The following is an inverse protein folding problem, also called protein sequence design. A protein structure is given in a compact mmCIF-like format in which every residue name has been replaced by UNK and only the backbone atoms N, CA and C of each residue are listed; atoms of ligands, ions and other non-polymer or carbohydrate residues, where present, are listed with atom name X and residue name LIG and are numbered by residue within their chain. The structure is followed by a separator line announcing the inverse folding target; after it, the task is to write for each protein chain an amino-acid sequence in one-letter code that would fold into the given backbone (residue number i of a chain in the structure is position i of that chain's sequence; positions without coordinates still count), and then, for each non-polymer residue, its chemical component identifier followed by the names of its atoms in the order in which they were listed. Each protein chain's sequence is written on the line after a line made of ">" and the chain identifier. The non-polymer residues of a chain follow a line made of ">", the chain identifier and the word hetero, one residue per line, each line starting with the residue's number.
data_IF_652246517991
#
_entry.id   IF_652246517991
#
_cell.length_a   1.000
_cell.length_b   1.000
_cell.length_c   1.000
_cell.angle_alpha   90.00
_cell.angle_beta   90.00
_cell.angle_gamma   90.00
#
_symmetry.space_group_name_H-M   'P 1'
#
loop_
_entity.id
_entity.type
_entity.pdbx_description
1 polymer ?
#
# COMPACT_ATOMS: atom_id res chain seq x y z
N UNK A 1 82.02 21.84 -0.12
CA UNK A 1 80.81 21.81 0.38
C UNK A 1 79.51 21.26 0.01
N UNK A 2 79.36 20.23 0.17
CA UNK A 2 78.74 19.24 -0.70
C UNK A 2 76.84 19.38 0.39
N UNK A 3 75.62 20.26 0.17
CA UNK A 3 74.53 20.27 0.74
C UNK A 3 73.40 18.94 0.19
N UNK A 4 73.86 17.86 0.97
CA UNK A 4 72.85 16.96 0.57
C UNK A 4 71.10 17.37 1.21
N UNK A 5 70.28 17.23 -0.07
CA UNK A 5 68.78 17.22 0.89
C UNK A 5 68.44 16.20 1.47
N UNK A 6 67.16 15.93 2.09
CA UNK A 6 66.98 14.48 2.94
C UNK A 6 65.61 14.73 1.98
N UNK A 7 65.00 13.20 1.48
CA UNK A 7 64.67 12.20 0.44
C UNK A 7 62.80 12.82 1.49
N UNK A 8 61.67 12.71 0.73
CA UNK A 8 60.75 12.52 1.50
C UNK A 8 60.18 11.19 2.27
N UNK A 9 59.70 10.98 3.12
CA UNK A 9 59.52 9.89 4.04
C UNK A 9 58.39 9.98 3.18
N UNK A 10 57.91 8.30 2.89
CA UNK A 10 56.55 7.70 2.09
C UNK A 10 55.57 7.56 3.48
N UNK A 11 53.97 7.61 3.24
CA UNK A 11 53.15 7.53 4.30
C UNK A 11 53.00 5.81 4.34
N UNK A 12 52.50 5.65 5.31
CA UNK A 12 52.31 4.32 5.77
C UNK A 12 50.75 3.84 5.49
N UNK A 13 51.10 3.03 4.56
CA UNK A 13 49.21 2.01 4.46
C UNK A 13 48.55 2.02 5.84
N UNK A 14 47.66 2.43 6.65
CA UNK A 14 46.45 1.93 7.17
C UNK A 14 46.59 0.80 6.97
N UNK A 15 45.72 -0.27 7.48
CA UNK A 15 45.04 -1.35 7.01
C UNK A 15 43.80 -1.28 6.31
N UNK A 16 43.48 -1.25 5.59
CA UNK A 16 41.75 -1.31 5.30
C UNK A 16 41.21 -2.46 6.75
N UNK A 17 40.16 -0.98 7.19
CA UNK A 17 39.09 -2.38 8.21
C UNK A 17 38.00 -3.04 7.26
N UNK A 18 38.33 -4.21 7.80
CA UNK A 18 37.52 -5.76 7.23
C UNK A 18 35.88 -5.19 7.73
N UNK A 19 34.76 -5.44 6.63
CA UNK A 19 33.92 -4.96 6.84
C UNK A 19 33.45 -6.22 7.79
N UNK A 20 33.06 -6.10 9.13
CA UNK A 20 32.29 -7.29 9.22
C UNK A 20 31.13 -7.17 8.90
N UNK A 21 30.75 -8.74 8.93
CA UNK A 21 29.27 -8.39 7.93
C UNK A 21 28.30 -8.13 9.29
N UNK A 22 27.56 -7.52 8.37
CA UNK A 22 26.19 -6.94 9.51
C UNK A 22 25.50 -8.14 10.18
N UNK A 23 25.77 -8.09 11.34
CA UNK A 23 24.98 -9.06 12.30
C UNK A 23 23.63 -8.70 12.58
N UNK A 24 22.84 -9.41 12.40
CA UNK A 24 21.27 -9.66 13.29
C UNK A 24 21.25 -8.49 14.30
N UNK A 25 20.51 -7.58 13.70
CA UNK A 25 19.88 -6.21 14.58
C UNK A 25 19.14 -7.30 15.57
N UNK A 26 19.17 -7.55 17.14
CA UNK A 26 18.73 -7.72 17.81
C UNK A 26 17.09 -6.23 18.19
N UNK A 27 15.76 -6.99 18.12
CA UNK A 27 14.59 -5.62 18.28
C UNK A 27 14.72 -5.61 19.52
N UNK A 28 14.59 -4.93 20.89
CA UNK A 28 13.76 -5.22 21.87
C UNK A 28 12.64 -3.92 21.64
N UNK A 29 11.90 -4.82 21.29
CA UNK A 29 10.03 -3.82 21.81
C UNK A 29 9.38 -3.87 23.33
N UNK A 30 9.27 -3.16 23.54
CA UNK A 30 9.15 -2.46 25.02
C UNK A 30 8.25 -3.37 26.04
N UNK A 31 7.92 -4.94 25.96
CA UNK A 31 7.79 -5.58 26.62
C UNK A 31 8.87 -6.83 27.45
N UNK A 32 10.23 -6.11 27.08
CA UNK A 32 11.34 -6.32 27.54
C UNK A 32 11.51 -8.12 27.44
N UNK A 33 11.16 -8.78 26.54
CA UNK A 33 10.80 -9.94 26.30
C UNK A 33 11.42 -10.83 25.48
N UNK A 34 11.10 -9.91 23.85
CA UNK A 34 11.76 -10.12 22.67
C UNK A 34 12.97 -9.73 21.99
N UNK A 35 13.86 -10.63 21.92
CA UNK A 35 15.19 -10.71 21.05
C UNK A 35 14.64 -10.68 19.78
N UNK A 36 14.32 -10.57 18.52
CA UNK A 36 13.68 -11.19 17.46
C UNK A 36 14.79 -10.63 15.93
N UNK A 37 15.38 -12.05 15.98
CA UNK A 37 16.44 -11.74 14.93
C UNK A 37 15.86 -11.55 13.74
N UNK A 38 16.10 -10.19 13.06
CA UNK A 38 15.63 -9.82 11.61
C UNK A 38 17.08 -9.84 10.56
N UNK A 39 16.37 -10.50 9.64
CA UNK A 39 17.44 -10.05 7.99
C UNK A 39 17.04 -8.92 7.05
N UNK A 40 16.03 -8.67 7.59
CA UNK A 40 15.59 -7.55 6.27
C UNK A 40 15.68 -5.83 6.88
N UNK A 41 15.27 -5.03 6.95
CA UNK A 41 15.94 -3.60 7.07
C UNK A 41 14.69 -3.47 8.43
N UNK A 42 14.80 -2.59 9.38
CA UNK A 42 13.97 -2.43 10.85
C UNK A 42 14.66 -1.19 10.99
N UNK A 43 13.40 -0.43 10.80
CA UNK A 43 13.83 1.61 11.23
C UNK A 43 13.07 2.10 12.11
N UNK A 44 13.37 2.22 13.27
CA UNK A 44 12.66 2.94 14.53
C UNK A 44 12.04 4.28 14.10
N UNK A 45 10.82 4.78 14.42
CA UNK A 45 10.30 5.88 14.32
C UNK A 45 10.48 6.58 13.08
N UNK A 46 10.08 5.42 11.85
CA UNK A 46 10.40 6.01 10.96
C UNK A 46 8.93 6.57 10.26
N UNK A 47 9.57 7.70 9.53
CA UNK A 47 8.22 8.46 8.79
C UNK A 47 7.74 8.01 7.89
N UNK A 48 6.04 7.75 7.83
CA UNK A 48 5.33 7.11 6.81
C UNK A 48 4.57 8.34 5.36
N UNK A 49 5.05 9.63 6.03
CA UNK A 49 4.53 10.45 5.25
C UNK A 49 5.02 10.04 4.09
N UNK A 50 6.31 10.47 3.52
CA UNK A 50 6.84 9.79 1.91
C UNK A 50 6.34 8.84 1.82
N UNK A 51 5.85 7.59 2.20
CA UNK A 51 5.54 6.47 1.71
C UNK A 51 3.91 6.27 1.77
N UNK A 52 3.05 6.94 1.82
CA UNK A 52 1.79 7.33 1.57
C UNK A 52 1.34 8.53 0.72
N UNK A 53 0.25 8.38 0.11
CA UNK A 53 0.19 8.87 -1.00
C UNK A 53 -0.40 10.47 -0.94
N UNK A 54 -1.33 10.52 0.23
CA UNK A 54 -1.38 11.78 0.89
C UNK A 54 -0.26 12.53 1.09
N UNK A 55 1.07 12.34 1.74
CA UNK A 55 2.25 13.12 2.13
C UNK A 55 2.23 13.55 3.33
N UNK A 56 1.18 13.25 3.84
CA UNK A 56 1.04 13.22 5.26
C UNK A 56 0.85 12.39 6.52
N UNK A 57 1.05 12.75 8.08
CA UNK A 57 0.80 11.68 8.74
C UNK A 57 2.41 11.44 9.59
N UNK A 58 2.46 10.91 10.85
CA UNK A 58 3.58 10.36 11.83
C UNK A 58 4.17 9.15 11.21
N UNK A 59 5.17 9.35 12.21
CA UNK A 59 6.01 8.05 11.97
C UNK A 59 5.49 6.45 12.73
N UNK A 60 5.49 5.65 11.68
CA UNK A 60 5.55 3.71 12.40
C UNK A 60 6.20 4.42 13.48
N UNK A 61 6.01 3.46 14.61
CA UNK A 61 7.06 3.19 15.93
C UNK A 61 8.19 1.95 15.31
N UNK A 62 7.69 1.38 14.30
CA UNK A 62 8.70 0.57 14.24
C UNK A 62 8.00 0.32 12.67
N UNK A 63 9.26 0.39 11.69
CA UNK A 63 8.59 0.27 10.08
C UNK A 63 9.72 -1.24 9.79
N UNK A 64 9.44 -2.40 9.62
CA UNK A 64 9.86 -3.80 8.88
C UNK A 64 9.76 -3.77 7.38
N UNK A 65 10.63 -3.76 6.51
CA UNK A 65 11.21 -4.33 5.34
C UNK A 65 11.51 -5.96 5.24
N UNK A 66 10.59 -6.69 5.41
CA UNK A 66 11.01 -8.70 5.81
C UNK A 66 12.25 -8.62 4.10
N UNK A 67 13.62 -9.35 4.41
CA UNK A 67 14.01 -9.51 3.30
C UNK A 67 13.34 -10.49 2.20
N UNK A 68 13.00 -11.86 2.85
CA UNK A 68 11.92 -12.76 2.47
C UNK A 68 10.79 -13.48 3.25
N UNK A 69 10.11 -14.48 2.64
CA UNK A 69 8.98 -15.09 3.83
C UNK A 69 9.95 -15.52 5.11
N UNK A 70 10.63 -16.29 5.09
CA UNK A 70 11.10 -16.92 5.83
C UNK A 70 11.84 -15.56 7.40
N UNK A 71 12.25 -14.79 6.71
CA UNK A 71 12.42 -13.53 7.83
C UNK A 71 11.03 -12.73 8.10
N UNK A 72 9.94 -12.83 7.40
CA UNK A 72 8.66 -12.42 7.70
C UNK A 72 7.98 -13.13 9.08
N UNK A 73 8.30 -14.37 8.59
CA UNK A 73 7.16 -15.34 9.40
C UNK A 73 8.10 -15.76 10.25
N UNK A 74 9.92 -15.70 10.73
CA UNK A 74 10.19 -15.77 11.88
C UNK A 74 10.62 -14.56 12.16
N UNK A 75 10.20 -13.45 12.35
CA UNK A 75 9.83 -12.42 12.55
C UNK A 75 8.42 -12.28 13.56
N UNK A 76 7.38 -12.75 12.68
CA UNK A 76 5.76 -12.68 13.61
C UNK A 76 6.21 -13.93 14.90
N UNK A 77 6.69 -15.39 14.49
CA UNK A 77 7.16 -16.04 15.71
C UNK A 77 7.99 -15.50 16.86
N UNK A 78 8.20 -14.23 16.77
CA UNK A 78 9.18 -13.98 17.51
C UNK A 78 8.68 -12.51 18.23
N UNK A 79 7.61 -11.90 17.54
CA UNK A 79 6.93 -10.71 18.05
C UNK A 79 5.95 -11.08 18.65
N UNK A 80 6.04 -10.52 20.40
CA UNK A 80 4.51 -10.23 20.88
C UNK A 80 3.09 -10.46 20.87
N UNK A 81 2.40 -10.99 20.94
CA UNK A 81 1.21 -11.12 19.98
C UNK A 81 0.50 -9.86 20.48
N UNK A 82 0.97 -9.34 21.60
CA UNK A 82 -0.18 -7.78 22.06
C UNK A 82 0.30 -6.86 21.25
N UNK A 83 1.86 -6.68 20.68
CA UNK A 83 2.18 -5.65 19.39
C UNK A 83 1.36 -5.76 18.03
N UNK A 84 1.25 -4.38 18.27
CA UNK A 84 -0.12 -4.28 16.87
C UNK A 84 0.70 -4.28 15.69
N UNK A 85 -0.06 -5.26 14.28
CA UNK A 85 1.04 -4.85 12.94
C UNK A 85 -0.10 -4.28 11.71
N UNK A 86 0.89 -3.89 11.14
CA UNK A 86 -0.15 -3.27 9.89
C UNK A 86 0.83 -3.57 8.58
N UNK A 87 0.13 -4.23 7.96
CA UNK A 87 0.68 -4.13 6.41
C UNK A 87 0.77 -3.11 5.49
N UNK A 88 2.08 -2.28 4.85
CA UNK A 88 1.69 -1.02 4.42
C UNK A 88 2.12 -1.80 2.91
N UNK A 89 1.55 -1.32 1.75
CA UNK A 89 1.55 -1.16 0.49
C UNK A 89 2.33 -0.18 0.19
N UNK A 90 1.61 0.44 -1.29
CA UNK A 90 1.74 2.12 -1.75
C UNK A 90 1.40 2.84 -1.49
N UNK A 91 0.48 2.80 -0.03
CA UNK A 91 -0.14 3.89 0.66
C UNK A 91 -1.18 4.60 -0.12
N UNK A 92 -1.65 3.80 -1.02
CA UNK A 92 -2.84 4.79 -2.19
C UNK A 92 -4.31 4.83 -1.69
N UNK A 93 -4.54 4.12 -0.68
CA UNK A 93 -5.69 4.12 -0.16
C UNK A 93 -6.12 4.45 1.68
N UNK A 94 -5.08 5.32 2.32
CA UNK A 94 -4.92 5.19 3.51
C UNK A 94 -4.02 6.99 3.89
N UNK A 95 -4.90 7.41 5.22
CA UNK A 95 -4.78 8.33 5.94
C UNK A 95 -4.02 8.04 7.32
N UNK A 96 -3.12 8.38 7.05
CA UNK A 96 -1.98 8.26 8.47
C UNK A 96 -1.97 8.76 9.21
N UNK A 97 -2.79 8.97 10.61
CA UNK A 97 -2.83 10.03 11.56
C UNK A 97 -1.36 10.41 12.14
N UNK A 98 -1.87 11.81 12.41
CA UNK A 98 -0.50 12.24 13.05
C UNK A 98 0.28 12.50 14.00
N UNK A 99 -0.42 11.14 14.98
CA UNK A 99 0.07 10.86 16.12
C UNK A 99 1.09 9.49 15.83
N UNK A 100 1.06 9.10 14.46
CA UNK A 100 1.69 8.08 14.25
C UNK A 100 1.19 6.60 14.09
N UNK A 101 1.83 5.31 14.18
CA UNK A 101 1.44 4.11 13.95
C UNK A 101 2.12 3.64 15.19
N UNK A 102 1.32 2.90 16.21
CA UNK A 102 2.29 2.17 17.29
C UNK A 102 2.19 0.84 16.58
N UNK A 103 3.34 0.29 17.72
CA UNK A 103 3.93 -1.45 17.13
C UNK A 103 4.70 -1.54 15.81
N UNK A 104 4.30 -2.36 14.81
CA UNK A 104 5.02 -2.91 13.84
C UNK A 104 4.48 -2.46 12.17
N UNK A 105 4.65 -1.68 11.36
CA UNK A 105 4.38 -1.65 10.18
C UNK A 105 5.39 -2.13 9.58
N UNK A 106 4.61 -3.25 8.78
CA UNK A 106 5.66 -4.16 7.40
C UNK A 106 5.27 -3.89 6.09
N UNK A 107 6.43 -3.57 5.67
CA UNK A 107 6.22 -3.40 4.09
C UNK A 107 6.61 -4.27 3.12
N UNK A 108 5.99 -4.57 2.11
CA UNK A 108 6.49 -5.47 1.22
C UNK A 108 7.81 -5.07 0.38
N UNK A 109 8.95 -5.80 0.19
CA UNK A 109 9.79 -4.87 -0.80
C UNK A 109 10.12 -5.68 -1.49
N UNK A 110 11.17 -5.16 -2.92
CA UNK A 110 11.13 -6.04 -3.97
C UNK A 110 11.01 -7.38 -4.16
N UNK A 111 11.56 -8.00 -2.89
CA UNK A 111 11.82 -9.96 -2.78
C UNK A 111 10.30 -10.10 -2.84
N UNK A 112 9.37 -9.51 -2.41
CA UNK A 112 7.78 -9.92 -2.67
C UNK A 112 6.99 -9.35 -3.62
N UNK A 113 7.45 -8.71 -5.00
CA UNK A 113 7.21 -8.13 -6.41
C UNK A 113 7.67 -8.96 -7.38
N UNK A 114 7.65 -10.54 -7.13
CA UNK A 114 8.30 -11.21 -8.79
C UNK A 114 6.72 -11.49 -8.85
N UNK A 115 6.69 -12.24 -10.61
CA UNK A 115 5.11 -12.02 -10.85
C UNK A 115 5.56 -13.46 -11.84
N UNK A 116 5.29 -14.48 -12.05
CA UNK A 116 5.50 -15.52 -12.34
C UNK A 116 4.57 -16.27 -13.00
N UNK A 117 4.61 -16.29 -14.47
CA UNK A 117 3.09 -17.04 -15.19
C UNK A 117 3.23 -18.74 -15.06
N UNK A 118 2.23 -19.22 -14.93
CA UNK A 118 2.22 -20.96 -14.03
C UNK A 118 1.73 -21.70 -15.44
N UNK A 119 0.60 -20.94 -15.88
CA UNK A 119 0.27 -21.49 -17.62
C UNK A 119 -0.18 -20.36 -18.05
N UNK A 120 -0.50 -21.13 -19.49
CA UNK A 120 -1.42 -19.85 -20.30
C UNK A 120 -2.45 -18.66 -19.92
N UNK A 121 -2.66 -18.67 -18.76
CA UNK A 121 -4.29 -18.17 -18.09
C UNK A 121 -3.83 -17.81 -16.30
N UNK A 122 -2.42 -18.29 -16.23
CA UNK A 122 -2.95 -17.92 -14.55
C UNK A 122 -1.13 -17.35 -14.49
N UNK A 123 -1.40 -16.24 -13.62
CA UNK A 123 -0.05 -15.64 -12.79
C UNK A 123 0.20 -15.77 -11.25
N UNK A 124 1.33 -16.33 -10.68
CA UNK A 124 1.48 -16.01 -9.44
C UNK A 124 2.21 -14.74 -9.28
N UNK A 125 1.78 -13.74 -8.16
CA UNK A 125 2.07 -12.29 -8.01
C UNK A 125 2.30 -12.34 -6.48
N UNK A 126 3.58 -12.16 -6.31
CA UNK A 126 3.99 -11.41 -5.06
C UNK A 126 3.24 -10.66 -4.06
N UNK A 127 3.00 -10.08 -2.99
CA UNK A 127 2.22 -9.17 -2.62
C UNK A 127 2.33 -8.01 -2.65
N UNK A 128 3.73 -7.51 -2.90
CA UNK A 128 4.61 -6.29 -3.10
C UNK A 128 4.52 -5.83 -4.52
N UNK A 129 3.92 -6.76 -5.60
CA UNK A 129 3.59 -6.51 -7.27
C UNK A 129 2.89 -5.30 -7.35
N UNK A 130 2.72 -4.16 -8.13
CA UNK A 130 2.04 -3.60 -8.10
C UNK A 130 0.68 -3.93 -9.68
N UNK A 131 -0.35 -3.30 -9.56
CA UNK A 131 -0.89 -3.75 -10.60
C UNK A 131 -1.01 -3.31 -11.79
N UNK A 132 0.09 -2.18 -12.09
CA UNK A 132 0.27 -1.90 -13.53
C UNK A 132 1.56 -2.99 -14.06
N UNK A 133 2.40 -3.54 -13.14
CA UNK A 133 3.22 -4.58 -13.01
C UNK A 133 2.47 -5.80 -13.88
N UNK A 134 1.25 -6.20 -12.90
CA UNK A 134 0.83 -7.08 -13.04
C UNK A 134 0.23 -7.22 -14.57
N UNK A 135 -0.78 -6.38 -14.66
CA UNK A 135 -1.69 -5.93 -16.28
C UNK A 135 -0.59 -5.84 -17.69
N UNK A 136 0.58 -5.51 -17.00
CA UNK A 136 1.35 -5.29 -18.36
C UNK A 136 1.85 -6.89 -18.35
N UNK A 137 2.69 -7.30 -17.41
CA UNK A 137 2.95 -8.78 -17.01
C UNK A 137 1.53 -9.64 -18.07
N UNK A 138 0.52 -9.61 -17.55
CA UNK A 138 -0.60 -10.37 -18.29
C UNK A 138 -1.08 -9.88 -19.81
N UNK A 139 -0.78 -8.63 -20.11
CA UNK A 139 -0.68 -8.45 -21.51
C UNK A 139 0.11 -8.81 -22.40
N UNK A 140 1.50 -9.42 -22.01
CA UNK A 140 3.32 -9.52 -22.39
C UNK A 140 2.88 -11.34 -22.68
N UNK A 141 1.94 -11.14 -21.66
CA UNK A 141 1.74 -13.32 -21.73
C UNK A 141 0.47 -13.63 -22.91
N UNK A 142 -0.64 -12.71 -22.96
CA UNK A 142 -1.62 -12.86 -23.62
C UNK A 142 -2.88 -13.06 -22.64
N UNK A 143 -3.18 -13.18 -21.43
CA UNK A 143 -3.72 -13.34 -20.70
C UNK A 143 -4.83 -11.99 -20.23
N UNK A 144 -5.58 -12.23 -20.83
CA UNK A 144 -7.29 -11.11 -20.80
C UNK A 144 -7.76 -10.80 -19.26
N UNK A 145 -8.27 -10.59 -18.91
CA UNK A 145 -9.31 -10.04 -17.74
C UNK A 145 -8.47 -9.35 -16.80
N UNK A 146 -7.16 -9.11 -16.68
CA UNK A 146 -6.60 -8.32 -15.83
C UNK A 146 -5.99 -6.71 -16.15
N UNK A 147 -6.43 -6.27 -17.09
CA UNK A 147 -6.69 -4.77 -17.33
C UNK A 147 -6.69 -3.83 -16.58
N UNK A 148 -8.09 -4.41 -15.41
CA UNK A 148 -8.88 -3.15 -14.51
C UNK A 148 -8.00 -3.11 -13.33
N UNK A 149 -6.47 -3.70 -12.90
CA UNK A 149 -5.72 -3.41 -12.26
C UNK A 149 -4.66 -2.07 -12.87
N UNK A 150 -4.80 -2.10 -14.20
CA UNK A 150 -4.02 -1.09 -14.65
C UNK A 150 -4.57 0.47 -14.08
N UNK A 151 -6.05 0.25 -13.54
CA UNK A 151 -6.74 1.36 -13.25
C UNK A 151 -6.96 1.11 -12.07
N UNK A 152 -5.90 0.69 -10.83
CA UNK A 152 -6.17 0.70 -9.31
C UNK A 152 -4.71 1.16 -8.98
N UNK A 153 -4.45 2.47 -8.06
CA UNK A 153 -3.17 2.30 -7.88
C UNK A 153 -2.63 0.81 -6.55
N UNK A 154 -2.05 0.11 -6.22
CA UNK A 154 -1.65 -0.11 -5.10
C UNK A 154 -1.01 -1.76 -5.13
N UNK A 155 -0.87 -1.99 -4.88
CA UNK A 155 0.15 -3.41 -4.46
C UNK A 155 -0.73 -4.67 -4.52
N UNK A 156 -0.72 -5.97 -4.85
CA UNK A 156 -1.07 -7.06 -4.83
C UNK A 156 -1.66 -7.92 -3.59
N UNK A 157 -1.32 -7.67 -2.28
CA UNK A 157 -1.34 -7.58 -1.22
C UNK A 157 -2.59 -6.94 -0.38
N UNK A 158 -2.94 -5.71 -1.14
CA UNK A 158 -3.39 -3.94 -0.83
C UNK A 158 -4.94 -4.81 -1.47
N UNK A 159 -4.68 -5.21 -2.99
CA UNK A 159 -5.99 -5.65 -3.54
C UNK A 159 -6.53 -7.30 -3.23
N UNK A 160 -5.91 -7.84 -2.50
CA UNK A 160 -6.62 -9.21 -2.14
C UNK A 160 -7.45 -8.86 -0.62
N UNK A 161 -6.78 -7.73 0.07
CA UNK A 161 -7.27 -7.60 1.33
C UNK A 161 -8.15 -6.43 1.00
N UNK A 162 -8.63 -5.92 -0.23
CA UNK A 162 -9.66 -4.69 0.18
C UNK A 162 -10.71 -5.42 -1.02
N UNK A 163 -10.58 -6.50 -1.50
CA UNK A 163 -11.91 -7.03 -3.43
C UNK A 163 -11.42 -5.82 -4.22
N UNK A 164 -9.97 -5.38 -4.33
CA UNK A 164 -9.86 -4.17 -4.77
C UNK A 164 -10.09 -4.50 -5.88
N UNK A 165 -11.32 -3.13 -7.17
CA UNK A 165 -12.10 -2.69 -8.00
C UNK A 165 -12.26 -1.80 -9.00
N UNK A 166 -12.39 -1.79 -10.07
CA UNK A 166 -12.23 -0.71 -11.10
C UNK A 166 -12.71 -0.91 -12.08
N UNK A 167 -13.61 -0.24 -13.06
CA UNK A 167 -14.24 -0.71 -14.14
C UNK A 167 -15.18 -2.07 -14.43
N UNK A 168 -15.86 -1.85 -13.19
CA UNK A 168 -17.01 -2.95 -13.36
C UNK A 168 -16.10 -4.30 -13.07
N UNK A 169 -15.15 -4.59 -12.24
CA UNK A 169 -14.03 -5.78 -12.34
C UNK A 169 -13.43 -5.18 -10.86
N UNK A 170 -13.96 -6.59 -9.93
CA UNK A 170 -13.12 -6.76 -8.77
C UNK A 170 -11.77 -7.99 -8.56
N UNK A 171 -11.09 -8.13 -7.45
CA UNK A 171 -10.01 -9.28 -7.34
C UNK A 171 -10.97 -10.29 -7.44
N UNK A 172 -11.94 -10.27 -7.03
CA UNK A 172 -12.47 -11.99 -6.61
C UNK A 172 -13.11 -12.34 -8.18
N UNK A 173 -13.20 -11.84 -9.13
CA UNK A 173 -13.11 -12.36 -10.66
C UNK A 173 -12.33 -13.11 -11.10
N UNK A 174 -10.95 -12.83 -10.65
CA UNK A 174 -9.99 -13.03 -11.17
C UNK A 174 -8.90 -14.46 -10.37
N UNK A 175 -9.37 -13.59 -8.85
CA UNK A 175 -8.06 -14.38 -7.75
C UNK A 175 -8.59 -15.88 -7.82
N UNK A 176 -8.08 -16.82 -7.75
CA UNK A 176 -7.62 -18.44 -7.67
C UNK A 176 -7.69 -18.64 -5.90
N UNK A 177 -6.23 -18.08 -5.46
CA UNK A 177 -6.13 -18.01 -4.05
C UNK A 177 -4.86 -16.88 -3.65
N UNK A 178 -4.41 -16.73 -2.08
CA UNK A 178 -3.83 -16.03 -1.80
C UNK A 178 -3.01 -16.94 -0.78
N UNK A 179 -1.80 -16.34 -0.62
CA UNK A 179 -0.58 -17.15 0.71
C UNK A 179 -1.03 -15.81 1.18
N UNK A 180 -1.19 -16.18 2.66
CA UNK A 180 -1.56 -15.29 3.73
C UNK A 180 -0.71 -15.64 5.27
N UNK A 181 0.51 -14.58 5.17
CA UNK A 181 1.46 -14.85 6.92
C UNK A 181 0.39 -14.18 7.87
N UNK A 182 -0.17 -15.24 8.96
CA UNK A 182 -0.66 -14.90 10.15
C UNK A 182 0.36 -14.29 11.33
N UNK A 183 -0.10 -13.93 11.96
CA UNK A 183 0.70 -12.99 13.02
C UNK A 183 1.27 -14.21 14.29
N UNK A 184 0.64 -15.79 13.97
CA UNK A 184 1.42 -16.43 14.82
C UNK A 184 2.60 -16.76 14.20
N UNK A 185 3.06 -16.29 12.52
CA UNK A 185 4.15 -16.62 11.81
C UNK A 185 4.10 -18.06 11.08
N UNK A 186 2.69 -18.15 10.65
CA UNK A 186 2.33 -19.56 9.98
C UNK A 186 2.06 -18.94 8.58
N UNK A 187 2.34 -19.35 7.36
CA UNK A 187 1.88 -19.08 6.46
C UNK A 187 0.70 -20.17 5.12
N UNK A 188 -0.64 -19.71 5.36
CA UNK A 188 -1.54 -20.24 4.91
C UNK A 188 -1.82 -20.24 3.46
N UNK A 189 -2.35 -21.31 2.67
CA UNK A 189 -2.87 -21.08 1.40
C UNK A 189 -4.47 -20.64 1.62
N UNK A 190 -5.14 -19.74 0.90
CA UNK A 190 -6.74 -19.10 1.09
C UNK A 190 -7.13 -19.23 -0.36
N UNK A 191 -8.03 -20.72 -0.67
CA UNK A 191 -8.66 -20.44 -1.49
C UNK A 191 -9.88 -19.49 -1.46
N UNK A 192 -10.40 -18.85 -2.72
CA UNK A 192 -11.13 -17.18 -3.30
C UNK A 192 -12.25 -17.66 -1.68
N UNK A 193 -12.80 -18.75 -1.09
CA UNK A 193 -13.91 -18.95 -0.69
C UNK A 193 -14.01 -18.66 0.84
N UNK A 194 -12.52 -18.72 1.42
CA UNK A 194 -11.85 -18.20 2.84
C UNK A 194 -11.73 -16.91 2.94
N UNK A 195 -11.83 -15.91 2.09
CA UNK A 195 -11.49 -14.48 1.83
C UNK A 195 -12.90 -13.62 2.15
N UNK A 196 -14.28 -14.13 2.12
CA UNK A 196 -15.12 -13.67 2.31
C UNK A 196 -15.63 -12.59 1.40
N UNK A 197 -15.12 -12.19 0.30
CA UNK A 197 -15.19 -11.39 -0.47
C UNK A 197 -16.48 -10.40 -0.32
N UNK A 198 -17.26 -8.99 0.24
CA UNK A 198 -17.77 -8.16 0.08
C UNK A 198 -17.05 -6.88 -0.89
N UNK A 199 -18.34 -5.83 -1.33
CA UNK A 199 -17.45 -4.86 -1.59
C UNK A 199 -16.62 -4.14 -0.70
N UNK A 200 -15.33 -4.17 -0.94
CA UNK A 200 -14.03 -3.39 -0.58
C UNK A 200 -13.93 -4.08 0.98
N UNK A 201 -14.19 -5.05 0.86
CA UNK A 201 -13.64 -6.05 2.17
C UNK A 201 -13.20 -7.23 2.09
N UNK A 202 -12.96 -7.89 2.72
CA UNK A 202 -12.15 -9.31 2.78
C UNK A 202 -12.10 -10.09 4.49
N UNK A 203 -12.08 -11.24 4.77
CA UNK A 203 -11.75 -11.65 5.95
C UNK A 203 -10.64 -11.57 6.78
N UNK A 204 -9.48 -11.13 5.70
CA UNK A 204 -8.21 -11.40 6.10
C UNK A 204 -7.75 -10.61 7.49
N UNK A 205 -7.80 -11.21 8.53
CA UNK A 205 -7.58 -10.88 9.65
C UNK A 205 -6.86 -9.51 10.10
N UNK A 206 -6.25 -8.91 11.24
CA UNK A 206 -6.12 -7.68 11.14
C UNK A 206 -4.45 -8.44 11.37
N UNK A 207 -3.50 -7.66 11.35
CA UNK A 207 -1.72 -7.94 11.45
C UNK A 207 -1.14 -9.24 10.23
N UNK A 208 -2.31 -10.06 9.79
CA UNK A 208 -1.62 -10.22 8.43
C UNK A 208 -1.64 -9.61 7.65
N UNK A 209 -0.69 -10.73 6.69
CA UNK A 209 0.28 -9.98 5.67
C UNK A 209 -0.33 -10.45 4.19
N UNK A 210 -0.82 -10.45 3.43
CA UNK A 210 -0.97 -10.87 2.09
C UNK A 210 0.16 -11.18 1.51
N UNK A 211 1.33 -12.23 1.36
CA UNK A 211 2.62 -12.22 0.36
C UNK A 211 2.66 -12.54 -0.97
N UNK A 212 1.18 -13.29 -1.16
CA UNK A 212 1.27 -14.14 -2.80
C UNK A 212 -0.20 -13.89 -3.32
N UNK A 213 -0.54 -13.60 -4.34
CA UNK A 213 -1.83 -14.66 -4.97
C UNK A 213 -1.19 -15.02 -6.15
N UNK A 214 -2.36 -16.18 -6.43
CA UNK A 214 -2.70 -16.64 -7.82
C UNK A 214 -4.13 -15.83 -8.70
N UNK A 215 -3.63 -15.15 -9.64
CA UNK A 215 -4.53 -14.58 -10.22
C UNK A 215 -4.56 -15.59 -12.02
N UNK A 216 -5.87 -15.86 -12.45
CA UNK A 216 -6.37 -16.26 -13.65
C UNK A 216 -7.50 -15.51 -14.61
N UNK A 217 -7.38 -15.53 -15.65
CA UNK A 217 -7.60 -14.56 -16.68
C UNK A 217 -7.69 -15.23 -17.87
N UNK A 218 -8.10 -14.95 -19.03
CA UNK A 218 -8.58 -15.84 -19.86
C UNK A 218 -7.84 -15.75 -21.44
N UNK A 219 -7.85 -16.69 -22.42
CA UNK A 219 -6.89 -16.09 -23.28
C UNK A 219 -7.37 -15.05 -24.49
N UNK A 220 -6.08 -14.20 -24.64
CA UNK A 220 -6.79 -12.69 -25.51
C UNK A 220 -5.25 -12.29 -26.07
N UNK A 221 -5.73 -11.40 -27.18
CA UNK A 221 -4.79 -10.52 -27.91
C UNK A 221 -3.87 -10.05 -27.20
N UNK A 222 -2.18 -9.47 -27.18
CA UNK A 222 -1.64 -8.63 -26.37
C UNK A 222 -2.33 -7.35 -26.98
N UNK A 223 -2.84 -7.27 -28.53
CA UNK A 223 -2.63 -5.49 -28.73
C UNK A 223 -3.97 -5.24 -28.31
N UNK A 224 -5.00 -5.89 -28.13
CA UNK A 224 -6.15 -5.98 -27.43
C UNK A 224 -6.35 -5.41 -26.43
N UNK A 225 -5.68 -6.15 -25.76
CA UNK A 225 -5.46 -6.39 -23.95
C UNK A 225 -4.56 -4.83 -24.01
N UNK A 226 -4.04 -4.07 -24.46
CA UNK A 226 -3.33 -3.27 -24.85
C UNK A 226 -4.32 -1.72 -24.97
N UNK A 227 -5.01 -2.26 -25.88
CA UNK A 227 -5.61 -0.96 -25.61
C UNK A 227 -6.50 -0.95 -24.95
N UNK A 228 -7.37 -1.88 -24.21
CA UNK A 228 -8.08 -1.92 -23.05
C UNK A 228 -7.29 -1.01 -22.01
N UNK A 229 -6.52 -1.38 -21.89
CA UNK A 229 -5.15 -0.92 -20.60
C UNK A 229 -5.07 0.63 -20.86
N UNK A 230 -4.70 0.72 -22.14
CA UNK A 230 -4.59 2.46 -22.80
C UNK A 230 -6.11 3.39 -22.70
N UNK A 231 -7.25 2.32 -22.92
CA UNK A 231 -8.31 3.41 -22.74
C UNK A 231 -8.84 3.44 -21.00
N UNK A 232 -8.23 2.72 -19.76
CA UNK A 232 -8.31 2.60 -18.30
C UNK A 232 -7.42 4.05 -18.66
N UNK A 233 -6.60 3.91 -18.68
CA UNK A 233 -5.37 4.51 -18.41
C UNK A 233 -6.14 6.50 -18.82
N UNK A 234 -6.80 6.51 -19.94
CA UNK A 234 -7.25 8.15 -20.50
C UNK A 234 -8.53 8.59 -20.01
N UNK A 235 -9.20 7.31 -19.28
CA UNK A 235 -10.04 7.28 -18.37
C UNK A 235 -10.07 7.80 -17.23
N UNK A 236 -9.15 7.66 -16.72
CA UNK A 236 -8.76 8.01 -15.24
C UNK A 236 -7.73 9.28 -15.40
N UNK A 237 -6.85 9.91 -16.26
CA UNK A 237 -6.35 10.96 -17.00
C UNK A 237 -7.50 11.98 -16.39
N UNK A 238 -8.47 11.65 -17.39
CA UNK A 238 -9.51 12.51 -18.02
C UNK A 238 -10.55 12.75 -16.76
N UNK A 239 -10.81 12.06 -15.69
CA UNK A 239 -11.96 11.93 -14.70
C UNK A 239 -11.13 11.99 -13.48
N UNK A 240 -10.05 11.58 -13.03
CA UNK A 240 -9.05 11.93 -11.63
C UNK A 240 -8.03 13.00 -11.25
N UNK A 241 -7.94 13.16 -10.61
CA UNK A 241 -6.62 14.12 -10.13
C UNK A 241 -5.10 13.54 -9.57
N UNK A 242 -5.43 12.60 -11.09
CA UNK A 242 -3.81 11.57 -10.99
C UNK A 242 -2.10 12.16 -10.43
N UNK A 243 -1.93 13.35 -10.42
CA UNK A 243 -0.76 14.46 -10.39
C UNK A 243 -1.11 15.00 -8.85
N UNK A 244 -2.06 14.56 -8.27
CA UNK A 244 -2.11 15.69 -6.49
C UNK A 244 -2.01 14.52 -5.64
N UNK A 245 -1.39 14.92 -4.54
CA UNK A 245 -1.65 14.23 -3.59
C UNK A 245 -2.96 13.75 -3.04
N UNK A 246 -3.46 12.50 -2.93
CA UNK A 246 -4.77 11.93 -2.92
C UNK A 246 -4.66 10.68 -2.27
N UNK A 247 -5.77 9.95 -1.67
CA UNK A 247 -5.89 8.51 -1.35
C UNK A 247 -6.79 7.95 -2.23
N UNK A 248 -6.85 8.18 -3.40
CA UNK A 248 -8.03 7.91 -4.11
C UNK A 248 -9.25 8.16 -3.55
N UNK A 249 -10.78 7.72 -4.08
CA UNK A 249 -11.96 7.54 -3.54
C UNK A 249 -12.53 8.06 -2.28
N UNK A 250 -12.49 8.89 -1.71
CA UNK A 250 -12.69 8.62 -0.26
C UNK A 250 -13.60 8.31 0.28
N UNK A 251 -15.01 7.69 -0.07
CA UNK A 251 -15.99 7.42 -0.11
C UNK A 251 -16.61 6.30 -0.37
N UNK A 252 -17.27 5.34 0.09
CA UNK A 252 -17.72 4.16 -0.99
C UNK A 252 -19.02 4.80 -1.57
N UNK A 253 -18.90 3.88 -2.85
CA UNK A 253 -20.57 4.85 -3.01
C UNK A 253 -21.59 3.54 -2.11
N UNK A 254 -22.81 4.41 -2.12
CA UNK A 254 -24.37 3.85 -1.41
C UNK A 254 -25.22 3.39 -2.17
N UNK A 255 -25.47 2.31 -1.91
CA UNK A 255 -26.78 1.61 -2.47
C UNK A 255 -27.20 2.41 -3.67
N UNK A 256 -27.54 2.40 -4.85
CA UNK A 256 -28.21 3.00 -5.71
C UNK A 256 -27.40 4.89 -6.15
N UNK A 257 -26.34 4.77 -5.64
CA UNK A 257 -25.87 6.01 -5.81
C UNK A 257 -24.61 6.14 -6.27
N UNK A 258 -24.11 7.68 -6.62
CA UNK A 258 -22.62 7.63 -7.08
C UNK A 258 -22.33 8.88 -5.50
N UNK A 259 -21.18 8.21 -4.74
CA UNK A 259 -20.64 9.14 -3.88
C UNK A 259 -20.56 10.56 -4.20
N UNK A 260 -19.30 10.75 -5.57
CA UNK A 260 -19.25 11.75 -6.27
C UNK A 260 -20.38 12.91 -6.78
N UNK A 261 -21.56 12.41 -6.80
CA UNK A 261 -22.58 13.08 -7.34
C UNK A 261 -23.39 14.21 -6.15
N UNK A 262 -23.71 12.68 -5.06
CA UNK A 262 -24.25 13.26 -3.48
C UNK A 262 -23.29 14.32 -2.88
N UNK A 263 -21.75 14.24 -2.96
CA UNK A 263 -20.72 15.44 -2.35
C UNK A 263 -21.34 16.71 -3.37
N UNK A 264 -21.17 16.63 -4.72
CA UNK A 264 -21.49 17.55 -5.73
C UNK A 264 -22.67 18.45 -5.20
N UNK A 265 -23.77 17.43 -5.16
CA UNK A 265 -24.89 18.33 -4.63
C UNK A 265 -25.08 19.11 -3.70
N UNK A 266 -24.50 18.37 -2.77
CA UNK A 266 -24.12 19.32 -1.40
C UNK A 266 -23.37 19.93 -1.09
N UNK A 267 -22.79 20.48 -2.28
CA UNK A 267 -22.01 22.05 -2.71
C UNK A 267 -20.60 22.18 -2.12
N UNK A 268 -20.10 20.50 -1.98
CA UNK A 268 -18.38 20.32 -1.81
C UNK A 268 -17.51 20.61 -2.74
N UNK A 269 -18.03 20.66 -4.16
CA UNK A 269 -16.69 20.68 -4.74
C UNK A 269 -15.77 21.69 -4.48
N UNK A 270 -14.34 21.69 -4.18
CA UNK A 270 -13.47 22.60 -4.35
C UNK A 270 -13.72 23.42 -2.36
N UNK A 271 -14.18 22.82 -1.41
CA UNK A 271 -14.12 23.10 -0.47
C UNK A 271 -12.99 22.89 0.50
N UNK A 272 -12.39 23.70 1.56
CA UNK A 272 -10.99 23.79 2.03
C UNK A 272 -11.19 23.44 2.82
N UNK A 273 -10.06 22.79 3.99
CA UNK A 273 -10.10 23.37 5.25
C UNK A 273 -8.48 23.25 5.53
N UNK A 274 -7.54 24.45 5.84
CA UNK A 274 -6.92 24.32 5.72
C UNK A 274 -5.77 23.96 3.95
N UNK A 275 -5.05 23.29 4.22
CA UNK A 275 -4.21 23.12 2.57
C UNK A 275 -5.30 21.72 2.28
N UNK A 276 -6.37 20.95 3.26
CA UNK A 276 -7.03 20.17 2.21
C UNK A 276 -8.54 21.05 1.54
N UNK A 277 -8.52 20.01 0.63
CA UNK A 277 -9.47 20.29 -0.52
C UNK A 277 -9.74 19.36 -0.75
N UNK A 278 -11.20 19.05 -1.16
CA UNK A 278 -12.13 18.27 -1.91
C UNK A 278 -12.10 18.59 -3.37
N UNK A 279 -11.81 17.58 -3.88
CA UNK A 279 -10.99 18.15 -5.63
C UNK A 279 -12.01 18.58 -6.79
N UNK A 280 -11.96 19.36 -7.43
CA UNK A 280 -12.41 20.32 -8.39
C UNK A 280 -13.26 19.73 -9.76
N UNK A 281 -11.91 18.45 -9.58
CA UNK A 281 -12.12 17.33 -11.17
C UNK A 281 -12.98 16.37 -10.85
N UNK A 282 -12.60 15.88 -9.29
CA UNK A 282 -13.77 14.67 -9.30
C UNK A 282 -13.98 14.88 -7.53
N UNK A 283 -14.93 15.19 -7.29
CA UNK A 283 -15.53 15.30 -5.85
C UNK A 283 -15.17 14.70 -4.70
N UNK A 284 -15.13 12.93 -4.90
CA UNK A 284 -14.95 11.94 -4.24
C UNK A 284 -13.57 11.66 -3.71
N UNK A 285 -12.88 12.50 -4.26
CA UNK A 285 -11.56 12.71 -3.89
C UNK A 285 -10.95 14.23 -2.77
N UNK A 286 -10.25 13.97 -1.19
CA UNK A 286 -9.56 14.73 -0.92
C UNK A 286 -7.98 15.17 -1.97
N UNK A 287 -7.69 15.95 -1.51
CA UNK A 287 -6.38 16.28 -1.75
C UNK A 287 -5.29 17.18 -0.65
N UNK A 288 -4.56 16.68 -0.26
CA UNK A 288 -3.67 17.40 0.49
C UNK A 288 -2.59 18.73 -0.53
N UNK A 289 -3.04 19.73 -0.76
CA UNK A 289 -2.42 20.40 -1.73
C UNK A 289 -0.94 21.13 -1.18
N UNK A 290 -0.08 20.54 -0.07
CA UNK A 290 0.96 20.83 0.22
C UNK A 290 1.35 20.50 1.72
N UNK A 291 0.97 20.95 2.44
CA UNK A 291 0.87 20.97 3.83
C UNK A 291 -0.50 20.80 4.93
N UNK A 292 -1.02 19.82 4.28
CA UNK A 292 -2.37 19.54 5.17
C UNK A 292 -1.64 18.29 6.08
N UNK A 293 -2.27 18.81 7.29
CA UNK A 293 -1.97 17.64 8.02
C UNK A 293 -3.05 16.41 8.07
N UNK A 294 -2.72 15.75 8.85
CA UNK A 294 -4.05 14.39 8.23
C UNK A 294 -5.00 14.25 9.05
N UNK A 295 -5.18 15.44 10.12
CA UNK A 295 -6.34 15.65 10.68
C UNK A 295 -7.03 16.83 9.65
N UNK A 296 -5.70 17.62 9.33
CA UNK A 296 -7.25 18.51 8.26
C UNK A 296 -7.87 17.60 7.13
N UNK A 297 -7.26 16.55 6.55
CA UNK A 297 -8.04 15.71 5.79
C UNK A 297 -9.20 14.91 6.20
N UNK A 298 -8.67 14.93 7.33
CA UNK A 298 -10.32 13.52 8.52
C UNK A 298 -11.08 14.53 7.99
N UNK A 299 -10.55 15.32 9.06
CA UNK A 299 -11.96 16.89 9.43
C UNK A 299 -12.62 17.19 8.26
N UNK A 300 -12.12 17.70 7.13
CA UNK A 300 -12.62 17.79 5.80
C UNK A 300 -13.77 16.92 5.18
N UNK A 301 -12.97 15.79 5.36
CA UNK A 301 -14.22 14.40 5.06
C UNK A 301 -15.11 14.25 5.80
N UNK A 302 -14.99 14.74 7.29
CA UNK A 302 -16.33 14.08 8.43
C UNK A 302 -16.89 15.88 7.81
N UNK A 303 -16.87 16.86 7.44
CA UNK A 303 -17.47 18.20 6.91
C UNK A 303 -18.40 17.47 5.82
N UNK A 304 -17.79 17.20 4.73
CA UNK A 304 -18.29 16.58 3.80
C UNK A 304 -19.36 16.13 3.53
N UNK A 305 -19.04 14.07 4.81
CA UNK A 305 -20.05 13.55 4.91
C UNK A 305 -21.36 14.14 6.04
N UNK A 306 -21.07 15.47 6.95
CA UNK A 306 -21.97 16.08 7.45
C UNK A 306 -22.76 16.70 6.28
N UNK A 307 -22.66 17.36 5.86
CA UNK A 307 -23.38 18.01 4.34
C UNK A 307 -23.85 16.97 3.63
N UNK A 308 -23.78 16.24 3.04
CA UNK A 308 -24.35 15.08 2.61
C UNK A 308 -25.23 14.55 2.86
N UNK A 309 -24.79 14.45 4.25
CA UNK A 309 -26.18 13.48 5.41
C UNK A 309 -27.41 14.66 5.30
N UNK A 310 -27.15 16.23 5.43
CA UNK A 310 -28.05 16.98 5.50
C UNK A 310 -28.64 17.77 4.28
N UNK A 311 -28.23 17.27 3.34
CA UNK A 311 -28.65 17.91 1.79
C UNK A 311 -29.70 16.27 1.44
N UNK A 312 -29.00 15.29 2.05
CA UNK A 312 -29.53 14.30 0.81
C UNK A 312 -30.32 13.06 2.02
N UNK A 313 -29.90 13.13 3.16
CA UNK A 313 -30.52 11.75 4.43
C UNK A 313 -29.44 10.85 4.10
N UNK A 314 -28.00 10.88 3.28
CA UNK A 314 -27.96 10.02 3.09
C UNK A 314 -26.57 9.81 3.87
N UNK A 315 -26.01 8.75 4.64
CA UNK A 315 -24.76 8.92 5.47
C UNK A 315 -23.71 8.69 4.28
N UNK A 316 -22.99 9.10 4.39
CA UNK A 316 -21.47 8.40 3.30
C UNK A 316 -20.60 7.27 4.23
N UNK A 317 -20.08 6.10 3.71
CA UNK A 317 -18.77 5.39 4.39
C UNK A 317 -17.58 5.46 4.12
N UNK A 318 -16.54 6.07 4.85
CA UNK A 318 -14.96 5.81 4.40
C UNK A 318 -14.77 4.89 3.22
N UNK A 319 -14.18 5.03 2.48
CA UNK A 319 -13.36 3.45 1.83
C UNK A 319 -11.53 3.85 2.07
N UNK A 320 -11.14 5.06 2.29
CA UNK A 320 -9.59 5.48 2.65
C UNK A 320 -9.65 4.91 4.02
N UNK A 321 -8.72 3.74 4.30
CA UNK A 321 -8.43 3.31 5.68
C UNK A 321 -7.54 4.74 6.50
N UNK A 322 -7.98 4.93 7.66
CA UNK A 322 -7.61 5.41 8.61
C UNK A 322 -7.28 5.07 9.99
N UNK A 323 -5.37 5.21 9.69
CA UNK A 323 -4.57 4.39 10.19
C UNK A 323 -4.05 5.24 11.34
N UNK A 324 -3.65 4.75 13.08
CA UNK A 324 -2.69 5.41 13.52
C UNK A 324 -3.07 5.85 14.82
N UNK A 325 -3.03 6.61 15.64
CA UNK A 325 -3.60 7.98 16.75
C UNK A 325 -3.63 8.87 16.03
N UNK A 326 -4.35 9.65 17.21
CA UNK A 326 -4.84 11.35 17.02
C UNK A 326 -3.40 11.74 17.95
N UNK A 327 -3.36 13.19 17.16
CA UNK A 327 -2.17 14.12 18.23
C UNK A 327 -2.84 14.03 19.60
#
# INVERSE_FOLDING_TARGET
>A
MSSETPSPVRPERRPKAETEGRGASALRLRSGRTDVSVRGKITPNAPLAPLVWFKSGGSAEWLFEPRDEDDLTSFFKGLDPDVPVMALGLGSNMIVRDGGVPGVVVRLGKAFAKIEKLDDVTLRCGGGASGILVSSTARDAGIAGLEFLRGIPGTVGGFVRMNGGAYGREVQDILVEARVALRSGTVETWPLEKLGYTYRHSDVPEGAVVIEAVFRGSPGDPEAIGAEMDAIARAREESQPLRSRTGGSTFKNPPGHKAWALIDAAGCRGLKLGDAQVSEKHCNFLLNLGSATSGNIEALGEEVRRRVHDTTNISLEWEIQRVGLDR
#
